data_IF_124153528016
#
_entry.id   IF_124153528016
#
_cell.length_a   1.000
_cell.length_b   1.000
_cell.length_c   1.000
_cell.angle_alpha   90.00
_cell.angle_beta   90.00
_cell.angle_gamma   90.00
#
_symmetry.space_group_name_H-M   'P 1'
#
loop_
_entity.id
_entity.type
_entity.pdbx_description
1 polymer ?
#
# COMPACT_ATOMS: atom_id res chain seq x y z
N UNK A 1 10.52 11.35 2.61
CA UNK A 1 9.57 10.32 3.33
C UNK A 1 8.67 9.83 2.52
N UNK A 2 7.67 8.80 2.93
CA UNK A 2 6.88 8.27 2.35
C UNK A 2 5.74 7.91 3.57
N UNK A 3 4.61 7.94 2.80
CA UNK A 3 3.07 8.28 3.37
C UNK A 3 2.16 7.34 2.77
N UNK A 4 1.32 6.46 3.28
CA UNK A 4 -0.01 5.87 2.80
C UNK A 4 -0.76 6.38 3.67
N UNK A 5 -1.84 6.84 2.80
CA UNK A 5 -3.03 7.54 3.37
C UNK A 5 -4.19 6.99 3.19
N UNK A 6 -4.90 5.95 4.35
CA UNK A 6 -6.33 5.46 3.79
C UNK A 6 -6.59 4.29 2.52
N UNK A 7 -4.84 3.95 2.50
CA UNK A 7 -4.65 3.09 1.37
C UNK A 7 -5.81 1.74 1.19
N UNK A 8 -6.63 1.48 0.35
CA UNK A 8 -7.19 0.10 0.09
C UNK A 8 -6.76 -0.44 -1.53
N UNK A 9 -6.62 -1.84 -1.09
CA UNK A 9 -6.67 -2.57 -2.22
C UNK A 9 -7.23 -4.04 -2.15
N UNK A 10 -7.80 -4.39 -3.19
CA UNK A 10 -8.24 -5.55 -3.57
C UNK A 10 -7.94 -6.37 -4.83
N UNK A 11 -8.15 -7.77 -5.30
CA UNK A 11 -7.84 -8.18 -6.07
C UNK A 11 -9.10 -9.06 -6.51
N UNK A 12 -9.60 -8.85 -7.31
CA UNK A 12 -10.91 -9.45 -7.66
C UNK A 12 -10.78 -10.80 -9.02
N UNK A 13 -11.19 -11.70 -8.59
CA UNK A 13 -11.09 -13.09 -9.71
C UNK A 13 -12.17 -13.88 -9.46
N UNK A 14 -12.62 -13.61 -10.77
CA UNK A 14 -13.75 -14.09 -11.57
C UNK A 14 -15.44 -13.87 -10.09
N UNK A 15 -15.52 -14.77 -9.41
CA UNK A 15 -16.54 -14.47 -8.34
C UNK A 15 -15.97 -13.77 -7.40
N UNK A 16 -14.78 -14.01 -6.42
CA UNK A 16 -14.52 -13.79 -5.74
C UNK A 16 -13.42 -12.42 -5.53
N UNK A 17 -13.66 -11.68 -4.77
CA UNK A 17 -12.61 -10.28 -4.11
C UNK A 17 -12.15 -10.40 -2.76
N UNK A 18 -11.29 -10.56 -3.02
CA UNK A 18 -9.98 -10.75 -1.94
C UNK A 18 -9.66 -9.18 -1.48
N UNK A 19 -10.00 -9.24 -0.06
CA UNK A 19 -9.37 -7.68 -0.14
C UNK A 19 -7.67 -8.05 0.49
N UNK A 20 -7.22 -7.11 -0.11
CA UNK A 20 -5.40 -7.38 0.62
C UNK A 20 -5.13 -6.20 1.50
N UNK A 21 -5.19 -4.88 0.98
CA UNK A 21 -5.34 -3.91 1.72
C UNK A 21 -6.41 -2.91 2.43
N UNK A 22 -6.83 -2.41 3.58
CA UNK A 22 -8.18 -1.98 4.12
C UNK A 22 -7.61 -0.76 4.78
N UNK A 23 -7.76 0.24 4.19
CA UNK A 23 -7.67 1.45 4.58
C UNK A 23 -6.68 1.71 5.18
N UNK A 24 -5.38 1.46 5.57
CA UNK A 24 -3.93 1.51 5.70
C UNK A 24 -3.44 2.39 5.53
N UNK A 25 -3.10 3.22 6.91
CA UNK A 25 -2.20 4.16 6.62
C UNK A 25 -1.21 4.42 7.88
N UNK A 26 0.12 4.51 7.00
CA UNK A 26 1.34 4.67 7.83
C UNK A 26 2.17 5.78 7.26
N UNK A 27 2.84 6.17 7.98
CA UNK A 27 4.15 7.62 7.34
C UNK A 27 5.11 6.67 7.97
N UNK A 28 6.38 6.63 7.33
CA UNK A 28 7.66 6.38 7.08
C UNK A 28 8.56 7.95 7.24
N UNK A 29 9.92 7.60 8.46
CA UNK A 29 10.53 8.52 8.33
C UNK A 29 12.19 8.87 7.36
N UNK A 30 12.70 9.69 6.63
CA UNK A 30 13.42 9.36 5.85
C UNK A 30 15.15 8.72 6.86
N UNK A 31 15.45 7.54 5.70
CA UNK A 31 16.52 6.93 6.38
C UNK A 31 16.29 6.03 7.71
N UNK A 32 14.61 5.57 7.71
CA UNK A 32 13.85 4.69 8.17
C UNK A 32 14.85 3.24 8.00
N UNK A 33 15.02 2.37 8.67
CA UNK A 33 15.05 0.77 8.47
C UNK A 33 13.42 0.25 9.14
N UNK A 34 12.75 -0.58 8.14
CA UNK A 34 11.36 -0.92 8.49
C UNK A 34 11.19 -2.26 8.24
N UNK A 35 11.17 -3.19 9.40
CA UNK A 35 10.42 -4.30 8.45
C UNK A 35 8.41 -4.63 9.08
N UNK A 36 8.42 -5.24 8.47
CA UNK A 36 6.85 -5.49 7.85
C UNK A 36 6.76 -6.77 8.23
N UNK A 37 6.31 -7.48 9.40
CA UNK A 37 5.59 -8.77 9.99
C UNK A 37 4.16 -8.68 10.00
N UNK A 38 3.84 -9.95 9.86
CA UNK A 38 2.62 -10.80 9.79
C UNK A 38 2.16 -12.00 9.13
N UNK A 39 1.18 -12.96 9.23
CA UNK A 39 0.89 -14.43 8.60
C UNK A 39 1.06 -14.27 7.48
N UNK A 40 1.08 -15.12 7.15
CA UNK A 40 0.82 -15.36 5.57
C UNK A 40 -0.95 -14.94 4.79
N UNK A 41 -0.73 -14.46 3.86
CA UNK A 41 -1.73 -13.59 3.27
C UNK A 41 -2.37 -12.31 3.74
N UNK A 42 -1.47 -11.71 4.75
CA UNK A 42 -1.66 -10.32 5.10
C UNK A 42 -1.79 -9.46 5.11
N UNK A 43 -1.29 -9.22 3.38
CA UNK A 43 -1.30 -7.85 2.65
C UNK A 43 0.03 -7.47 2.44
N UNK A 44 0.78 -7.78 3.16
CA UNK A 44 2.31 -7.24 3.64
C UNK A 44 3.48 -7.42 2.38
N UNK A 45 2.97 -8.20 0.99
CA UNK A 45 3.86 -7.91 -0.54
C UNK A 45 3.00 -7.09 -0.90
N UNK A 46 1.31 -7.39 -0.95
CA UNK A 46 0.92 -5.98 -2.14
C UNK A 46 1.11 -4.88 -1.25
N UNK A 47 1.64 -4.13 0.24
CA UNK A 47 1.71 -3.03 0.65
C UNK A 47 3.23 -2.73 -0.15
N UNK A 48 4.19 -3.70 0.51
CA UNK A 48 5.16 -3.11 -0.31
C UNK A 48 5.75 -3.40 -2.03
N UNK A 49 4.72 -3.80 -2.92
CA UNK A 49 4.51 -3.70 -4.17
C UNK A 49 3.93 -2.38 -4.39
N UNK A 50 2.84 -1.80 -3.89
CA UNK A 50 2.67 -0.43 -4.06
C UNK A 50 3.35 0.35 -3.71
N UNK A 51 4.14 0.34 -2.89
CA UNK A 51 4.96 1.66 -2.18
C UNK A 51 6.42 1.23 -3.06
N UNK A 52 6.48 0.48 -3.78
CA UNK A 52 7.69 0.53 -4.66
C UNK A 52 7.19 0.80 -6.23
N UNK A 53 6.01 1.10 -6.33
CA UNK A 53 5.68 1.37 -7.88
C UNK A 53 5.10 0.17 -8.50
N UNK A 54 4.96 -1.31 -8.20
CA UNK A 54 4.94 -2.19 -9.16
C UNK A 54 3.71 -2.71 -9.40
N UNK A 55 2.48 -2.25 -8.33
CA UNK A 55 1.23 -2.32 -8.09
C UNK A 55 0.50 -1.15 -8.23
N UNK A 56 -0.75 -1.22 -8.47
CA UNK A 56 -1.75 0.24 -8.09
C UNK A 56 -2.32 -0.05 -7.13
N UNK A 57 -2.61 0.77 -6.00
CA UNK A 57 -3.90 1.21 -4.76
C UNK A 57 -5.27 1.27 -5.39
N UNK A 58 -6.69 0.92 -5.17
CA UNK A 58 -7.63 1.01 -5.81
C UNK A 58 -8.08 2.59 -5.22
N UNK A 59 -7.80 3.12 -4.04
CA UNK A 59 -7.99 4.06 -3.35
C UNK A 59 -7.43 4.41 -2.29
N UNK A 60 -7.58 5.97 -1.76
CA UNK A 60 -6.41 6.48 -0.72
C UNK A 60 -5.70 7.10 -1.42
N UNK A 61 -3.79 7.60 -0.90
CA UNK A 61 -3.31 8.15 -1.45
C UNK A 61 -1.53 7.61 -1.22
N UNK A 62 -0.74 7.56 -1.85
CA UNK A 62 0.70 7.08 -2.29
C UNK A 62 1.56 8.85 -1.97
N UNK A 63 2.32 8.75 -1.35
CA UNK A 63 2.83 10.18 -0.98
C UNK A 63 4.52 9.76 -0.74
N UNK A 64 4.75 10.40 -1.89
CA UNK A 64 6.78 10.53 -1.78
C UNK A 64 6.84 12.00 -1.71
N UNK A 65 7.94 12.18 -1.11
CA UNK A 65 8.45 13.39 -0.67
C UNK A 65 7.85 14.58 -1.11
N UNK A 66 6.60 14.09 -0.34
CA UNK A 66 5.69 14.99 -0.49
C UNK A 66 4.55 15.52 -1.45
N UNK A 67 5.03 14.50 -2.62
CA UNK A 67 3.64 14.30 -4.03
C UNK A 67 3.33 13.19 -3.95
N UNK A 68 2.10 13.53 -4.19
CA UNK A 68 1.19 12.63 -4.26
C UNK A 68 1.12 12.08 -5.55
N UNK A 69 1.21 10.54 -5.60
CA UNK A 69 1.13 9.40 -7.02
C UNK A 69 -0.10 9.29 -7.32
N UNK A 70 -1.69 9.94 -6.89
CA UNK A 70 -3.05 9.95 -7.60
C UNK A 70 -2.97 9.92 -9.29
N UNK A 71 -2.11 10.42 -9.60
CA UNK A 71 -1.82 11.30 -11.24
C UNK A 71 -0.99 10.31 -12.14
N UNK A 72 -0.31 9.44 -11.51
CA UNK A 72 0.84 8.19 -12.07
C UNK A 72 0.04 7.14 -11.86
#
# INVERSE_FOLDING_TARGET
>A
MLQLSNVRKSYTTADFTQVALDDVSIAFRDNEFVAVLGPSGSGKTTMLNIVGGLDHYDSGDLVIDGISTKQY
#
